data_IF_331828165756
#
_entry.id   IF_331828165756
#
_cell.length_a   1.000
_cell.length_b   1.000
_cell.length_c   1.000
_cell.angle_alpha   90.00
_cell.angle_beta   90.00
_cell.angle_gamma   90.00
#
_symmetry.space_group_name_H-M   'P 1'
#
loop_
_entity.id
_entity.type
_entity.pdbx_description
1 polymer ?
#
# COMPACT_ATOMS: atom_id res chain seq x y z
N UNK A 1 -48.62 10.57 4.15
CA UNK A 1 -47.35 9.62 4.03
C UNK A 1 -46.45 9.80 4.53
N UNK A 2 -46.27 9.39 5.33
CA UNK A 2 -44.72 9.23 6.26
C UNK A 2 -43.63 9.26 5.76
N UNK A 3 -42.75 9.94 5.90
CA UNK A 3 -41.53 10.15 4.63
C UNK A 3 -40.28 9.11 5.27
N UNK A 4 -39.88 7.86 4.49
CA UNK A 4 -38.92 6.74 4.78
C UNK A 4 -37.30 7.50 5.15
N UNK A 5 -37.22 7.61 6.22
CA UNK A 5 -35.71 7.75 6.98
C UNK A 5 -35.12 6.71 6.64
N UNK A 6 -34.25 6.73 5.30
CA UNK A 6 -32.82 6.20 4.99
C UNK A 6 -31.92 6.51 5.91
N UNK A 7 -32.22 5.77 6.89
CA UNK A 7 -30.89 6.45 8.09
C UNK A 7 -29.78 5.10 7.05
N UNK A 8 -28.86 5.26 6.39
CA UNK A 8 -27.73 4.83 6.10
C UNK A 8 -26.94 4.70 7.49
N UNK A 9 -27.10 3.95 7.80
CA UNK A 9 -26.11 3.40 9.34
C UNK A 9 -24.44 2.61 8.27
N UNK A 10 -23.95 3.96 7.74
CA UNK A 10 -22.16 3.20 7.50
C UNK A 10 -22.20 2.23 8.27
N UNK A 11 -20.75 0.63 7.94
CA UNK A 11 -20.41 0.32 8.56
C UNK A 11 -19.85 0.70 9.62
N UNK A 12 -20.02 0.38 10.89
CA UNK A 12 -19.61 0.07 11.97
C UNK A 12 -18.08 0.10 11.99
N UNK A 13 -17.08 1.17 12.31
CA UNK A 13 -16.03 0.63 12.37
C UNK A 13 -15.27 -0.75 13.38
N UNK A 14 -14.30 -0.74 13.08
CA UNK A 14 -13.61 -2.71 14.26
C UNK A 14 -13.49 -1.46 15.21
N UNK A 15 -13.89 -2.23 16.42
CA UNK A 15 -13.49 -1.20 17.53
C UNK A 15 -12.68 -2.42 18.45
N UNK A 16 -11.19 -1.48 19.39
CA UNK A 16 -10.55 -2.58 19.99
C UNK A 16 -10.37 -1.93 20.89
N UNK A 17 -10.29 -2.97 22.70
CA UNK A 17 -9.91 -2.61 23.79
C UNK A 17 -8.55 -1.58 23.71
N UNK A 18 -7.40 -2.04 23.11
CA UNK A 18 -6.33 -1.41 22.95
C UNK A 18 -6.19 -0.91 21.28
N UNK A 19 -5.78 0.41 20.93
CA UNK A 19 -5.41 0.32 19.47
C UNK A 19 -4.35 -0.54 18.80
N UNK A 20 -4.46 -0.59 17.78
CA UNK A 20 -3.46 -1.16 16.96
C UNK A 20 -2.22 -0.12 17.07
N UNK A 21 -0.86 -0.25 16.85
CA UNK A 21 0.28 0.18 16.61
C UNK A 21 0.68 0.18 15.32
N UNK A 22 0.81 1.28 14.44
CA UNK A 22 1.32 1.35 13.14
C UNK A 22 2.72 1.94 13.45
N UNK A 23 3.65 1.22 13.16
CA UNK A 23 4.83 1.79 13.31
C UNK A 23 4.99 2.21 11.51
N UNK A 24 5.60 3.38 11.65
CA UNK A 24 5.39 3.59 10.28
C UNK A 24 6.44 5.07 9.64
N UNK A 25 7.34 5.26 8.85
CA UNK A 25 7.82 6.34 8.07
C UNK A 25 6.47 7.21 6.94
N UNK A 26 6.90 8.74 7.22
CA UNK A 26 6.38 8.82 6.29
C UNK A 26 6.42 9.31 5.00
N UNK A 27 7.51 8.83 4.17
CA UNK A 27 8.18 8.83 3.41
C UNK A 27 8.64 7.66 3.16
N UNK A 28 7.66 6.35 3.83
CA UNK A 28 8.08 4.92 3.13
C UNK A 28 6.84 4.97 2.37
N UNK A 29 7.14 4.54 0.65
CA UNK A 29 6.06 4.43 -0.03
C UNK A 29 5.33 2.94 0.49
N UNK A 30 5.86 1.83 1.09
CA UNK A 30 4.86 0.61 1.61
C UNK A 30 4.84 1.29 3.37
N UNK A 31 4.94 1.92 3.97
CA UNK A 31 4.27 2.94 4.93
C UNK A 31 2.69 3.45 4.50
N UNK A 32 2.71 4.67 3.26
CA UNK A 32 1.82 5.15 2.79
C UNK A 32 0.76 4.16 2.31
N UNK A 33 0.97 2.55 1.33
CA UNK A 33 0.07 2.20 1.30
C UNK A 33 -0.21 1.40 1.91
N UNK A 34 0.55 1.01 3.21
CA UNK A 34 -0.41 0.52 4.25
C UNK A 34 -1.69 1.63 5.43
N UNK A 35 -1.21 2.89 5.21
CA UNK A 35 -1.63 4.10 5.94
C UNK A 35 -3.35 3.99 5.22
N UNK A 36 -2.85 3.80 3.54
CA UNK A 36 -3.93 4.07 2.64
C UNK A 36 -5.18 3.11 3.09
N UNK A 37 -5.12 2.35 3.26
CA UNK A 37 -5.45 0.82 3.20
C UNK A 37 -6.22 1.06 5.33
N UNK A 38 -5.42 1.13 5.64
CA UNK A 38 -6.27 1.31 7.09
C UNK A 38 -7.30 2.48 7.29
N UNK A 39 -7.22 3.36 5.98
CA UNK A 39 -7.95 4.79 6.46
C UNK A 39 -8.80 4.18 5.58
N UNK A 40 -9.03 3.60 4.56
CA UNK A 40 -10.20 3.01 3.98
C UNK A 40 -10.94 2.05 4.53
N UNK A 41 -10.23 1.18 5.22
CA UNK A 41 -11.38 0.49 6.30
C UNK A 41 -11.78 1.27 7.40
N UNK A 42 -11.55 2.41 7.69
CA UNK A 42 -11.97 3.06 9.03
C UNK A 42 -11.62 2.61 10.38
N UNK A 43 -9.92 2.15 10.20
CA UNK A 43 -9.69 0.95 11.13
C UNK A 43 -8.98 2.31 11.83
N UNK A 44 -9.14 2.74 13.26
CA UNK A 44 -8.51 3.30 13.79
C UNK A 44 -7.25 3.20 14.41
N UNK A 45 -5.53 3.64 14.42
CA UNK A 45 -4.32 3.16 15.48
C UNK A 45 -3.97 4.19 15.68
N UNK A 46 -2.69 3.56 16.75
CA UNK A 46 -1.66 4.70 17.38
C UNK A 46 -0.93 4.86 15.99
N UNK A 47 -0.80 5.75 15.47
CA UNK A 47 0.53 5.85 14.57
C UNK A 47 1.86 6.45 15.17
N UNK A 48 3.09 5.39 15.33
CA UNK A 48 4.26 5.78 15.61
C UNK A 48 4.95 5.99 14.54
N UNK A 49 5.93 7.68 14.40
CA UNK A 49 6.82 7.81 13.08
C UNK A 49 8.23 6.70 13.81
N UNK A 50 8.95 6.44 12.86
CA UNK A 50 10.00 5.67 13.03
C UNK A 50 10.94 6.39 12.28
N UNK A 51 11.89 6.91 12.87
CA UNK A 51 13.27 7.61 12.39
C UNK A 51 14.03 6.36 11.66
N UNK A 52 14.77 6.16 10.88
CA UNK A 52 15.34 4.85 9.98
C UNK A 52 16.33 4.87 10.84
N UNK A 53 16.94 5.98 10.66
CA UNK A 53 18.60 6.01 11.82
C UNK A 53 18.41 5.32 12.95
N UNK A 54 17.62 5.30 13.68
CA UNK A 54 17.38 5.19 15.02
C UNK A 54 15.96 4.44 15.38
N UNK A 55 16.03 2.87 15.25
CA UNK A 55 14.39 2.54 15.54
C UNK A 55 14.38 2.03 16.49
N UNK A 56 12.81 2.19 17.10
CA UNK A 56 12.39 2.38 18.25
C UNK A 56 12.37 0.77 19.00
N UNK A 57 12.90 0.44 20.31
CA UNK A 57 13.19 -0.88 20.57
C UNK A 57 12.17 -1.34 20.49
N UNK A 58 10.73 -0.84 20.61
CA UNK A 58 9.02 -1.41 20.73
C UNK A 58 9.41 -2.07 19.68
N UNK A 59 9.26 -1.45 18.13
CA UNK A 59 9.47 -1.86 16.70
C UNK A 59 10.38 -2.82 16.73
N UNK A 60 11.41 -3.01 17.42
CA UNK A 60 12.18 -4.38 16.81
C UNK A 60 11.57 -5.51 17.76
N UNK A 61 11.35 -5.03 19.07
CA UNK A 61 10.41 -6.17 19.75
C UNK A 61 9.42 -6.68 19.01
N UNK A 62 8.21 -5.55 17.95
CA UNK A 62 7.23 -6.21 17.19
C UNK A 62 7.80 -7.10 16.39
N UNK A 63 9.00 -6.90 15.66
CA UNK A 63 9.46 -7.49 14.31
C UNK A 63 10.82 -6.96 14.37
N UNK A 64 11.45 -7.77 13.84
CA UNK A 64 13.23 -8.67 14.16
C UNK A 64 13.30 -7.59 12.72
N UNK A 65 12.57 -8.09 11.78
CA UNK A 65 12.81 -7.75 10.35
C UNK A 65 13.51 -5.92 10.46
N UNK A 66 12.68 -4.78 11.20
CA UNK A 66 13.29 -3.67 11.48
C UNK A 66 13.07 -2.98 10.09
N UNK A 67 12.15 -3.29 9.41
CA UNK A 67 11.94 -2.04 8.13
C UNK A 67 10.66 -1.85 8.93
N UNK A 68 9.65 -0.74 7.99
CA UNK A 68 8.48 -0.76 7.73
C UNK A 68 7.69 -0.11 6.53
N UNK A 69 6.39 -0.85 6.47
CA UNK A 69 5.54 -0.44 7.69
C UNK A 69 5.02 -1.76 8.58
N UNK A 70 5.08 -1.65 10.19
CA UNK A 70 4.96 -2.72 10.77
C UNK A 70 3.56 -2.46 11.63
N UNK A 71 2.20 -3.04 11.50
CA UNK A 71 1.48 -3.11 12.08
C UNK A 71 1.52 -4.34 13.25
N UNK A 72 0.97 -3.70 14.33
CA UNK A 72 0.81 -4.60 15.80
C UNK A 72 -0.84 -4.63 15.88
N UNK A 73 -1.15 -5.26 15.73
CA UNK A 73 -2.34 -5.64 16.18
C UNK A 73 -2.89 -5.61 17.85
N UNK A 74 -1.82 -6.28 19.02
CA UNK A 74 -1.87 -6.62 20.03
C UNK A 74 -0.75 -7.11 20.37
N UNK A 75 -0.01 -7.30 21.46
CA UNK A 75 0.75 -7.96 21.89
C UNK A 75 1.03 -9.48 21.16
N UNK A 76 1.40 -9.40 20.39
CA UNK A 76 2.10 -11.07 20.00
C UNK A 76 1.71 -10.81 18.70
N UNK A 77 0.45 -10.21 18.08
CA UNK A 77 -0.12 -10.17 17.06
C UNK A 77 0.57 -9.59 15.98
N UNK A 78 1.45 -9.42 14.63
CA UNK A 78 2.24 -8.34 14.10
C UNK A 78 1.86 -8.79 12.46
N UNK A 79 1.75 -8.05 11.50
CA UNK A 79 1.93 -7.83 10.41
C UNK A 79 3.21 -6.88 10.10
N UNK A 80 3.88 -7.19 9.29
CA UNK A 80 5.03 -6.41 9.14
C UNK A 80 5.10 -6.40 7.24
N UNK A 81 4.59 -6.69 6.67
CA UNK A 81 4.84 -6.70 5.10
C UNK A 81 3.20 -5.92 4.65
N UNK A 82 3.32 -4.73 4.04
CA UNK A 82 2.56 -3.66 3.46
C UNK A 82 1.05 -4.13 3.01
N UNK A 83 1.15 -5.25 1.77
CA UNK A 83 0.33 -5.71 1.16
C UNK A 83 -0.83 -6.52 2.22
N UNK A 84 0.22 -7.13 3.34
CA UNK A 84 -0.82 -8.09 4.23
C UNK A 84 -1.40 -7.43 5.01
N UNK A 85 -0.63 -6.13 5.67
CA UNK A 85 -1.66 -4.66 6.38
C UNK A 85 -2.89 -4.41 5.51
N UNK A 86 -2.86 -3.96 4.45
CA UNK A 86 -3.94 -3.21 3.28
C UNK A 86 -4.77 -4.97 3.50
N UNK A 87 -4.69 -5.65 3.08
CA UNK A 87 -5.17 -7.03 3.14
C UNK A 87 -6.26 -7.62 4.29
N UNK A 88 -5.04 -7.46 5.91
CA UNK A 88 -6.14 -7.56 6.98
C UNK A 88 -6.51 -6.37 7.41
N UNK A 89 -6.78 -4.94 6.80
CA UNK A 89 -7.18 -3.73 7.28
C UNK A 89 -8.80 -4.09 6.10
N UNK A 90 -8.43 -4.39 4.93
CA UNK A 90 -9.69 -4.21 4.20
C UNK A 90 -10.66 -5.45 4.78
N UNK A 91 -9.97 -6.50 5.41
CA UNK A 91 -10.77 -7.27 5.88
C UNK A 91 -11.45 -7.20 7.00
N UNK A 92 -11.40 -5.99 7.65
CA UNK A 92 -12.23 -5.60 8.80
C UNK A 92 -13.11 -4.86 8.21
N UNK A 93 -13.09 -3.91 7.22
CA UNK A 93 -14.11 -3.27 6.31
C UNK A 93 -14.06 -3.13 4.72
N UNK A 94 -14.55 -3.39 4.18
CA UNK A 94 -14.22 -3.26 2.76
C UNK A 94 -15.34 -2.17 1.69
N UNK A 95 -16.08 -1.24 2.52
CA UNK A 95 -16.95 -0.94 1.85
C UNK A 95 -17.16 -0.77 0.87
N UNK A 96 -15.73 -0.07 0.33
CA UNK A 96 -16.02 0.36 -1.30
C UNK A 96 -16.12 -0.92 -2.05
N UNK A 97 -15.38 -2.03 -1.75
CA UNK A 97 -15.12 -3.11 -2.22
C UNK A 97 -13.64 -3.38 -3.17
N UNK A 98 -12.81 -3.04 -2.60
CA UNK A 98 -11.26 -2.94 -3.20
C UNK A 98 -10.87 -4.31 -3.23
N UNK A 99 -11.10 -5.11 -2.44
CA UNK A 99 -10.66 -6.25 -2.46
C UNK A 99 -10.92 -7.11 -3.64
N UNK A 100 -12.12 -7.53 -3.62
CA UNK A 100 -13.22 -7.97 -4.65
C UNK A 100 -12.42 -7.67 -5.92
N UNK A 101 -12.68 -6.30 -5.86
CA UNK A 101 -11.65 -5.83 -7.74
C UNK A 101 -10.71 -5.78 -7.63
N UNK A 102 -9.98 -6.48 -7.16
CA UNK A 102 -8.13 -6.48 -7.22
C UNK A 102 -7.93 -8.06 -7.55
N UNK A 103 -8.58 -8.95 -7.66
CA UNK A 103 -8.55 -10.88 -7.62
C UNK A 103 -8.77 -10.65 -9.18
N UNK A 104 -7.62 -10.52 -9.35
CA UNK A 104 -7.11 -10.47 -11.31
C UNK A 104 -5.35 -10.79 -11.09
N UNK A 105 -5.18 -12.14 -11.86
CA UNK A 105 -3.75 -12.48 -12.02
C UNK A 105 -3.16 -11.46 -12.70
N UNK A 106 -3.56 -10.69 -13.64
CA UNK A 106 -3.16 -9.06 -14.46
C UNK A 106 -2.95 -8.19 -13.51
N UNK A 107 -3.46 -7.75 -12.65
CA UNK A 107 -3.62 -6.91 -11.68
C UNK A 107 -2.05 -7.01 -10.29
N UNK A 108 -2.38 -8.45 -9.91
CA UNK A 108 -1.51 -8.90 -9.45
C UNK A 108 0.16 -8.73 -9.71
N UNK A 109 0.21 -9.18 -11.11
CA UNK A 109 1.76 -8.72 -11.63
C UNK A 109 1.84 -7.56 -12.14
N UNK A 110 1.18 -6.76 -11.99
CA UNK A 110 1.51 -5.41 -12.09
C UNK A 110 2.29 -4.71 -10.77
N UNK A 111 1.32 -5.39 -9.79
CA UNK A 111 2.11 -4.90 -8.39
C UNK A 111 3.73 -5.51 -7.81
N UNK A 112 3.72 -6.54 -8.90
CA UNK A 112 4.61 -7.70 -8.35
C UNK A 112 5.76 -7.08 -9.55
N UNK A 113 5.50 -6.51 -10.58
CA UNK A 113 6.30 -5.80 -11.37
C UNK A 113 6.90 -4.40 -10.79
N UNK A 114 6.01 -3.77 -10.51
CA UNK A 114 6.27 -2.62 -9.44
C UNK A 114 6.78 -2.63 -8.57
N UNK A 115 6.99 -3.63 -7.26
CA UNK A 115 8.12 -3.92 -6.08
C UNK A 115 9.44 -4.44 -6.54
N UNK A 116 9.34 -5.43 -8.16
CA UNK A 116 10.12 -5.46 -8.40
C UNK A 116 11.37 -5.10 -9.16
N UNK A 117 10.82 -5.96 -10.74
CA UNK A 117 12.09 -4.80 -11.83
C UNK A 117 11.86 -3.70 -11.83
N UNK A 118 10.47 -2.85 -11.71
CA UNK A 118 10.81 -1.75 -11.98
C UNK A 118 11.06 -0.72 -11.05
N UNK A 119 11.21 -0.89 -9.57
CA UNK A 119 12.02 -0.84 -8.80
C UNK A 119 13.45 -0.79 -8.94
N UNK A 120 13.81 -2.09 -9.42
CA UNK A 120 15.42 -1.91 -9.81
C UNK A 120 15.86 -0.78 -10.74
N UNK A 121 14.88 -0.87 -12.17
CA UNK A 121 14.89 0.31 -13.21
C UNK A 121 14.99 1.81 -12.16
N UNK A 122 13.84 1.73 -11.86
CA UNK A 122 13.83 3.23 -11.16
C UNK A 122 15.06 3.49 -10.13
N UNK A 123 15.31 2.89 -9.37
CA UNK A 123 16.62 3.29 -8.75
C UNK A 123 17.42 3.31 -9.46
N UNK A 124 18.15 2.15 -10.32
CA UNK A 124 19.00 2.25 -11.66
C UNK A 124 18.84 3.82 -11.70
N UNK A 125 18.20 4.47 -12.32
CA UNK A 125 17.69 5.58 -12.87
C UNK A 125 17.90 6.77 -11.99
N UNK A 126 17.73 6.99 -10.82
CA UNK A 126 18.07 7.52 -9.49
C UNK A 126 19.05 7.58 -8.85
N UNK A 127 19.94 6.68 -9.23
CA UNK A 127 21.44 6.47 -8.72
C UNK A 127 22.02 6.21 -9.89
N UNK A 128 21.98 6.10 -10.91
CA UNK A 128 22.78 6.07 -12.07
C UNK A 128 24.41 6.20 -12.39
N UNK A 129 25.10 7.22 -11.30
CA UNK A 129 26.26 7.09 -10.74
C UNK A 129 26.52 6.10 -9.99
N UNK A 130 25.70 4.97 -9.57
CA UNK A 130 26.17 4.07 -8.91
C UNK A 130 25.91 2.72 -9.78
N UNK A 131 25.52 2.97 -10.48
CA UNK A 131 24.71 1.67 -11.92
C UNK A 131 25.59 2.19 -13.43
N UNK A 132 26.88 2.56 -13.63
CA UNK A 132 27.74 3.03 -14.89
C UNK A 132 27.39 1.37 -15.99
N UNK A 133 27.29 0.94 -15.60
CA UNK A 133 26.92 -0.31 -16.95
C UNK A 133 25.50 0.11 -17.70
N UNK A 134 25.02 0.94 -17.43
CA UNK A 134 24.31 1.37 -18.20
C UNK A 134 24.36 2.74 -18.02
N UNK A 135 23.49 3.93 -18.63
CA UNK A 135 23.23 5.41 -19.31
C UNK A 135 21.57 5.32 -18.00
N UNK A 136 22.01 6.34 -17.52
CA UNK A 136 20.02 6.58 -16.74
C UNK A 136 19.32 6.66 -17.89
N UNK A 137 19.00 6.94 -19.57
CA UNK A 137 18.55 6.92 -20.14
C UNK A 137 18.32 5.48 -20.16
N UNK A 138 18.79 4.08 -20.25
CA UNK A 138 18.33 3.12 -20.71
C UNK A 138 18.06 2.49 -19.69
N UNK A 139 18.22 3.04 -18.12
CA UNK A 139 17.67 2.73 -17.10
C UNK A 139 15.95 3.33 -17.14
N UNK A 140 15.74 4.13 -17.20
CA UNK A 140 14.43 5.47 -17.51
C UNK A 140 13.24 4.44 -18.63
N UNK A 141 14.19 4.04 -19.44
CA UNK A 141 13.48 3.39 -20.85
C UNK A 141 13.15 2.11 -20.27
N UNK A 142 14.34 1.03 -20.06
CA UNK A 142 13.67 0.05 -19.32
C UNK A 142 11.82 0.33 -17.96
N UNK A 143 12.29 1.28 -16.98
CA UNK A 143 11.34 1.09 -15.94
C UNK A 143 9.95 1.98 -16.77
N UNK A 144 10.02 3.22 -17.57
CA UNK A 144 8.75 3.13 -18.76
C UNK A 144 8.37 1.65 -19.29
N UNK A 145 9.05 0.50 -20.31
CA UNK A 145 8.46 -0.25 -20.55
C UNK A 145 8.24 -0.92 -19.88
N UNK A 146 9.13 -1.46 -18.68
CA UNK A 146 8.46 -2.58 -17.47
C UNK A 146 7.04 -2.27 -17.12
N UNK A 147 6.80 -1.10 -16.47
CA UNK A 147 5.21 -0.57 -15.85
C UNK A 147 4.49 0.86 -16.39
N UNK A 148 5.78 1.60 -16.60
CA UNK A 148 4.86 2.61 -16.92
C UNK A 148 3.74 2.65 -17.95
N UNK A 149 4.27 2.17 -19.30
CA UNK A 149 3.79 1.91 -20.51
C UNK A 149 2.31 0.78 -20.30
N UNK A 150 2.64 -0.43 -19.82
CA UNK A 150 1.47 -1.07 -19.02
C UNK A 150 0.35 -0.19 -18.68
N UNK A 151 0.71 0.90 -17.68
CA UNK A 151 -0.14 1.10 -16.67
C UNK A 151 -1.48 2.25 -17.49
N UNK A 152 -0.27 2.94 -18.24
CA UNK A 152 -1.09 3.79 -19.15
C UNK A 152 -1.78 3.34 -19.97
N UNK A 153 -1.69 2.15 -20.97
CA UNK A 153 -2.26 1.80 -21.73
C UNK A 153 -3.77 1.45 -21.02
N UNK A 154 -3.69 0.44 -19.63
CA UNK A 154 -4.77 0.12 -18.99
C UNK A 154 -5.46 1.08 -18.47
N UNK A 155 -4.91 2.12 -18.18
CA UNK A 155 -5.67 3.70 -17.65
C UNK A 155 -6.59 4.34 -19.18
N UNK A 156 -5.86 4.14 -19.89
CA UNK A 156 -6.39 4.45 -20.94
C UNK A 156 -8.04 3.80 -21.24
N UNK A 157 -8.03 2.93 -21.42
CA UNK A 157 -9.37 2.02 -21.28
C UNK A 157 -10.25 2.15 -19.98
N UNK A 158 -9.88 2.57 -18.77
CA UNK A 158 -10.95 2.40 -17.59
C UNK A 158 -9.92 3.92 -16.47
N UNK A 159 -10.95 4.55 -16.57
CA UNK A 159 -10.22 5.92 -15.40
C UNK A 159 -9.56 4.98 -13.99
N UNK A 160 -10.01 3.65 -13.62
CA UNK A 160 -8.80 3.22 -12.63
C UNK A 160 -8.32 1.62 -12.71
N UNK A 161 -7.47 1.13 -12.32
CA UNK A 161 -7.13 -0.33 -12.86
C UNK A 161 -8.43 -1.49 -12.25
N UNK A 162 -8.90 -0.85 -11.24
CA UNK A 162 -10.35 -1.69 -10.84
C UNK A 162 -11.72 -1.08 -11.58
N UNK A 163 -11.37 -0.47 -12.73
CA UNK A 163 -12.02 -0.24 -14.15
C UNK A 163 -12.90 0.97 -13.59
N UNK A 164 -13.90 1.14 -13.27
CA UNK A 164 -14.71 2.50 -12.83
C UNK A 164 -14.28 3.20 -11.47
N UNK A 165 -14.16 2.42 -10.82
CA UNK A 165 -13.73 2.60 -9.25
C UNK A 165 -12.39 1.83 -9.07
N UNK A 166 -11.86 2.52 -8.08
CA UNK A 166 -10.44 1.98 -7.36
C UNK A 166 -10.55 0.45 -6.90
N UNK A 167 -9.68 -0.08 -6.92
CA UNK A 167 -9.29 -1.12 -6.32
C UNK A 167 -7.89 -1.67 -5.57
N UNK A 168 -7.58 -2.61 -4.61
CA UNK A 168 -6.39 -2.70 -3.58
C UNK A 168 -5.23 -2.45 -4.49
N UNK A 169 -5.07 -2.93 -5.86
CA UNK A 169 -3.71 -2.36 -6.84
C UNK A 169 -3.52 -0.93 -7.17
N UNK A 170 -4.97 -0.20 -7.18
CA UNK A 170 -4.81 1.11 -7.34
C UNK A 170 -4.13 1.64 -6.22
N UNK A 171 -4.35 1.11 -4.84
CA UNK A 171 -3.97 1.72 -3.57
C UNK A 171 -2.35 1.21 -3.31
N UNK A 172 -2.24 0.26 -4.08
CA UNK A 172 -0.29 -0.32 -4.18
C UNK A 172 0.15 0.21 -5.12
N UNK A 173 0.20 0.71 -6.17
CA UNK A 173 0.77 1.31 -7.14
C UNK A 173 0.31 3.05 -7.16
N UNK A 174 -0.14 3.71 -6.01
CA UNK A 174 0.06 5.02 -5.55
C UNK A 174 1.07 5.69 -4.26
N UNK A 175 1.45 4.39 -4.00
CA UNK A 175 2.60 4.71 -3.24
C UNK A 175 3.68 5.93 -3.40
N UNK A 176 4.03 5.21 -5.11
CA UNK A 176 5.22 6.25 -5.50
C UNK A 176 4.92 7.36 -5.77
N UNK A 177 5.60 8.36 -4.31
CA UNK A 177 5.29 9.92 -4.62
C UNK A 177 6.84 10.23 -3.92
#
# INVERSE_FOLDING_TARGET
MPGCACHHQGPVPPTFDVLPILYSFRRCPYAIRARLALCQAGVVVELREVALGRKPAEMLAASSAGTVPVLQIEPGRVIAQSLDIMRWALGQNDAEGWLLRADSPDLQALVDTCDGDFKKALDGYKYAERHPQRSAHEWRDEAVHRLIAPLDARLAQAPQLGGARPCLADAELRGLG
#
